data_IF_460521879480
#
_entry.id   IF_460521879480
#
_cell.length_a   1.000
_cell.length_b   1.000
_cell.length_c   1.000
_cell.angle_alpha   90.00
_cell.angle_beta   90.00
_cell.angle_gamma   90.00
#
_symmetry.space_group_name_H-M   'P 1'
#
loop_
_entity.id
_entity.type
_entity.pdbx_description
1 polymer ?
#
# COMPACT_ATOMS: atom_id res chain seq x y z
N UNK A 1 10.83 -0.80 8.72
CA UNK A 1 9.83 -0.07 9.47
C UNK A 1 9.01 0.85 8.20
N UNK A 2 7.95 0.65 8.02
CA UNK A 2 7.58 1.92 7.20
C UNK A 2 6.54 3.09 8.03
N UNK A 3 6.79 4.09 8.27
CA UNK A 3 5.67 5.04 8.78
C UNK A 3 5.18 6.05 7.34
N UNK A 4 4.05 6.61 7.54
CA UNK A 4 3.33 7.30 6.59
C UNK A 4 3.08 8.27 7.80
N UNK A 5 3.48 9.93 7.27
CA UNK A 5 2.66 11.19 8.00
C UNK A 5 1.21 11.15 7.75
N UNK A 6 0.77 12.26 8.62
CA UNK A 6 -0.65 12.85 8.00
C UNK A 6 -0.78 12.65 6.43
N UNK A 7 -1.53 12.99 5.96
CA UNK A 7 -1.70 13.22 4.34
C UNK A 7 -1.45 14.98 4.17
N UNK A 8 -0.63 15.36 3.71
CA UNK A 8 -0.17 17.27 3.12
C UNK A 8 -1.73 17.49 2.49
N UNK A 9 -2.13 18.80 2.76
CA UNK A 9 -3.01 19.04 1.85
C UNK A 9 -2.99 20.86 1.49
N UNK A 10 -1.45 20.95 2.20
CA UNK A 10 -0.98 22.61 1.72
C UNK A 10 0.07 22.23 1.05
N UNK A 11 0.57 22.91 -0.12
CA UNK A 11 1.75 22.73 -1.47
C UNK A 11 2.73 23.58 -0.24
N UNK A 12 2.78 24.50 0.27
CA UNK A 12 3.25 25.25 1.32
C UNK A 12 4.37 24.17 2.38
N UNK A 13 3.46 23.43 2.49
CA UNK A 13 3.97 22.53 3.85
C UNK A 13 4.95 21.60 2.61
N UNK A 14 4.31 21.23 2.10
CA UNK A 14 5.04 19.96 1.33
C UNK A 14 6.58 20.71 0.63
N UNK A 15 6.58 21.74 -0.28
CA UNK A 15 7.33 22.62 -0.20
C UNK A 15 8.60 22.54 1.15
N UNK A 16 8.33 22.88 1.95
CA UNK A 16 9.40 23.03 2.93
C UNK A 16 9.80 21.92 3.75
N UNK A 17 8.61 20.72 3.52
CA UNK A 17 9.47 19.73 4.05
C UNK A 17 10.32 19.12 3.02
N UNK A 18 10.07 19.51 2.21
CA UNK A 18 10.97 19.01 0.69
C UNK A 18 12.75 19.94 0.83
N UNK A 19 12.39 21.26 1.21
CA UNK A 19 13.25 21.98 1.70
C UNK A 19 14.55 21.10 3.26
N UNK A 20 13.73 21.29 3.88
CA UNK A 20 14.46 20.35 5.71
C UNK A 20 14.80 19.16 5.12
N UNK A 21 14.46 18.42 4.10
CA UNK A 21 14.78 17.00 4.20
C UNK A 21 16.36 16.78 2.99
N UNK A 22 15.85 18.17 1.84
CA UNK A 22 17.21 18.49 1.31
C UNK A 22 18.38 18.95 2.06
N UNK A 23 17.79 19.69 2.90
CA UNK A 23 19.14 20.43 3.62
C UNK A 23 19.73 19.46 4.84
N UNK A 24 19.27 18.57 4.68
CA UNK A 24 19.55 17.66 5.84
C UNK A 24 20.58 16.55 5.02
N UNK A 25 21.89 16.74 5.27
CA UNK A 25 23.17 15.71 4.75
C UNK A 25 22.55 15.03 6.00
N UNK A 26 22.67 13.92 5.51
CA UNK A 26 22.17 11.95 6.70
C UNK A 26 23.10 12.47 8.08
N UNK A 27 22.05 12.49 8.53
CA UNK A 27 22.82 12.40 10.34
C UNK A 27 23.93 11.27 10.82
N UNK A 28 24.07 10.57 9.40
CA UNK A 28 24.74 9.40 9.43
C UNK A 28 26.11 9.06 8.13
N UNK A 29 26.11 10.62 7.20
CA UNK A 29 26.92 10.41 6.42
C UNK A 29 27.61 12.11 6.14
N UNK A 30 28.93 11.84 6.71
CA UNK A 30 30.07 12.39 7.32
C UNK A 30 30.35 13.21 6.22
N UNK A 31 29.76 13.02 4.63
CA UNK A 31 29.73 13.85 3.79
C UNK A 31 28.90 13.81 2.41
N UNK A 32 27.55 13.06 2.84
CA UNK A 32 26.81 12.57 1.88
C UNK A 32 25.54 13.68 1.74
N UNK A 33 25.47 14.65 0.27
CA UNK A 33 24.49 15.26 -0.20
C UNK A 33 23.40 14.41 -0.16
N UNK A 34 22.18 13.88 0.75
CA UNK A 34 21.15 12.90 0.43
C UNK A 34 20.42 13.80 -1.08
N UNK A 35 20.34 13.46 -2.03
CA UNK A 35 19.55 13.47 -3.35
C UNK A 35 18.55 13.00 -3.55
N UNK A 36 17.18 14.00 -3.66
CA UNK A 36 15.65 13.19 -4.13
C UNK A 36 15.78 13.05 -5.28
N UNK A 37 15.35 11.54 -5.65
CA UNK A 37 15.04 11.35 -7.09
C UNK A 37 13.41 10.80 -7.60
N UNK A 38 13.13 10.93 -8.79
CA UNK A 38 11.94 10.73 -8.93
C UNK A 38 11.96 8.74 -9.69
N UNK A 39 10.95 8.24 -8.41
CA UNK A 39 10.73 6.61 -8.79
C UNK A 39 9.61 6.07 -9.14
N UNK A 40 8.74 5.60 -10.11
CA UNK A 40 7.39 4.37 -9.71
C UNK A 40 7.42 5.02 -11.44
N UNK A 41 6.15 3.84 -11.58
CA UNK A 41 5.44 3.81 -13.07
C UNK A 41 4.92 5.52 -13.60
N UNK A 42 4.13 5.84 -12.43
CA UNK A 42 3.82 7.07 -12.45
C UNK A 42 4.80 8.43 -12.75
N UNK A 43 6.06 8.42 -12.73
CA UNK A 43 7.03 9.41 -12.52
C UNK A 43 8.04 9.07 -14.39
N UNK A 44 7.23 7.53 -14.47
CA UNK A 44 7.72 7.16 -15.79
C UNK A 44 6.82 7.90 -16.71
N UNK A 45 5.78 7.59 -16.57
CA UNK A 45 3.98 7.93 -17.55
C UNK A 45 4.22 9.70 -17.72
N UNK A 46 4.92 10.56 -16.96
CA UNK A 46 5.29 11.76 -16.73
C UNK A 46 6.96 12.05 -17.50
N UNK A 47 7.48 10.70 -17.77
CA UNK A 47 9.34 11.53 -18.66
C UNK A 47 10.07 11.62 -17.10
N UNK A 48 9.37 11.56 -15.84
CA UNK A 48 10.96 12.32 -14.94
C UNK A 48 11.52 11.35 -14.43
N UNK A 49 12.58 11.34 -14.53
CA UNK A 49 14.11 10.32 -14.00
C UNK A 49 15.07 11.42 -13.67
N UNK A 50 15.62 10.59 -12.51
CA UNK A 50 16.93 11.76 -11.91
C UNK A 50 16.74 12.32 -11.19
N UNK A 51 17.02 13.11 -10.92
CA UNK A 51 16.90 14.32 -9.36
C UNK A 51 15.59 14.82 -9.57
N UNK A 52 15.16 14.88 -8.27
CA UNK A 52 13.81 15.54 -8.19
C UNK A 52 14.15 17.43 -7.97
N UNK A 53 13.92 18.63 -8.85
CA UNK A 53 14.29 19.65 -8.41
C UNK A 53 12.91 20.12 -7.67
N UNK A 54 13.32 21.53 -6.53
CA UNK A 54 12.38 22.00 -5.87
C UNK A 54 11.18 22.21 -6.59
N UNK A 55 11.70 23.11 -7.77
CA UNK A 55 10.52 23.97 -8.60
C UNK A 55 9.43 22.82 -9.09
N UNK A 56 10.59 21.21 -9.73
CA UNK A 56 9.22 20.46 -10.61
C UNK A 56 8.43 19.94 -9.52
N UNK A 57 8.81 19.66 -8.20
CA UNK A 57 7.78 19.22 -7.21
C UNK A 57 7.03 20.52 -6.81
N UNK A 58 7.14 21.43 -6.52
CA UNK A 58 6.22 22.06 -6.72
C UNK A 58 5.06 22.35 -7.33
N UNK A 59 5.37 21.91 -8.98
CA UNK A 59 4.62 22.25 -10.16
C UNK A 59 3.56 20.99 -10.25
N UNK A 60 4.34 19.76 -9.73
CA UNK A 60 3.63 18.27 -9.25
C UNK A 60 2.40 18.58 -8.55
N UNK A 61 3.02 19.14 -7.28
CA UNK A 61 2.35 19.39 -6.37
C UNK A 61 1.03 20.21 -6.76
N UNK A 62 1.02 21.60 -7.25
CA UNK A 62 -0.01 22.10 -8.02
C UNK A 62 -0.63 21.72 -8.68
N UNK A 63 -0.74 20.67 -8.97
CA UNK A 63 -1.18 19.35 -10.18
C UNK A 63 -1.25 19.57 -11.54
N UNK A 64 0.61 20.12 -11.90
CA UNK A 64 0.75 20.63 -13.18
C UNK A 64 2.11 19.95 -13.21
N UNK A 65 1.97 19.71 -14.59
CA UNK A 65 3.14 18.86 -15.29
C UNK A 65 4.64 19.42 -15.24
N UNK A 66 5.85 18.80 -14.45
CA UNK A 66 6.65 19.40 -13.83
C UNK A 66 7.98 19.74 -15.02
N UNK A 67 8.00 19.40 -16.04
CA UNK A 67 8.69 19.74 -17.41
C UNK A 67 7.74 20.70 -18.35
N UNK A 68 6.49 20.55 -18.81
CA UNK A 68 5.72 20.92 -19.63
C UNK A 68 4.84 22.04 -19.06
N UNK A 69 4.70 22.10 -17.41
CA UNK A 69 3.69 23.18 -16.86
C UNK A 69 2.02 22.81 -17.09
N UNK A 70 1.72 22.06 -18.15
CA UNK A 70 0.79 21.32 -18.68
C UNK A 70 -0.53 20.91 -17.43
N UNK A 71 -1.79 20.89 -17.34
CA UNK A 71 -2.71 20.78 -16.19
C UNK A 71 -2.66 19.36 -16.20
N UNK A 72 -2.43 18.44 -14.81
CA UNK A 72 -2.87 17.09 -14.85
C UNK A 72 -4.03 17.15 -14.27
N UNK A 73 -4.62 17.64 -14.01
CA UNK A 73 -5.78 17.88 -12.93
C UNK A 73 -6.72 18.01 -13.29
N UNK A 74 -7.93 16.93 -13.73
CA UNK A 74 -9.33 17.22 -14.16
C UNK A 74 -10.10 18.48 -13.54
N UNK A 75 -10.00 18.33 -12.22
CA UNK A 75 -11.26 19.02 -10.83
C UNK A 75 -9.96 19.45 -10.43
N UNK A 76 -10.10 21.16 -10.07
CA UNK A 76 -9.25 21.90 -9.23
C UNK A 76 -10.20 21.88 -7.17
N UNK A 77 -9.80 21.10 -6.70
CA UNK A 77 -10.32 21.25 -5.32
C UNK A 77 -10.28 22.28 -4.12
N UNK A 78 -9.28 22.92 -4.62
CA UNK A 78 -8.40 23.47 -4.14
C UNK A 78 -7.62 23.50 -2.76
N UNK A 79 -8.08 23.87 -1.89
CA UNK A 79 -7.41 23.81 -0.31
C UNK A 79 -7.83 21.86 0.51
N UNK A 80 -9.09 21.93 -0.29
CA UNK A 80 -9.50 20.73 0.07
C UNK A 80 -8.97 19.33 -0.65
N UNK A 81 -7.82 19.85 -1.96
CA UNK A 81 -7.47 18.77 -2.27
C UNK A 81 -6.17 17.80 -1.39
N UNK A 82 -5.78 16.56 -1.21
CA UNK A 82 -4.69 16.67 -0.97
C UNK A 82 -3.43 16.65 -1.60
N UNK A 83 -2.79 16.93 -1.55
CA UNK A 83 -1.05 17.31 -2.45
C UNK A 83 -0.38 15.79 -2.30
N UNK A 84 -0.28 15.03 -1.34
CA UNK A 84 0.46 13.90 -1.40
C UNK A 84 0.70 13.01 0.23
N UNK A 85 1.84 11.98 0.15
CA UNK A 85 1.95 11.58 1.22
C UNK A 85 3.32 11.67 1.57
N UNK A 86 3.75 11.94 2.93
CA UNK A 86 5.04 11.34 3.12
C UNK A 86 5.51 10.61 3.75
N UNK A 87 6.51 9.31 3.71
CA UNK A 87 6.30 8.16 4.10
C UNK A 87 8.12 8.00 4.27
N UNK A 88 8.34 7.14 5.56
CA UNK A 88 9.70 7.28 5.45
C UNK A 88 9.99 5.73 5.53
N UNK A 89 10.99 4.88 5.16
CA UNK A 89 11.23 3.61 5.51
C UNK A 89 12.78 3.39 6.27
N UNK A 90 12.59 2.92 6.97
CA UNK A 90 13.96 2.84 7.71
C UNK A 90 14.61 1.23 8.39
N UNK A 91 15.63 0.96 7.96
CA UNK A 91 15.84 -0.65 8.81
C UNK A 91 16.12 -0.66 9.73
N UNK A 92 15.78 -2.10 10.18
CA UNK A 92 16.06 -2.63 11.42
C UNK A 92 17.68 -1.74 12.40
N UNK A 93 18.16 -1.47 13.60
CA UNK A 93 19.12 -1.26 13.73
C UNK A 93 20.34 -1.80 13.57
N UNK A 94 20.56 -3.40 13.98
CA UNK A 94 20.92 -4.35 13.45
C UNK A 94 21.76 -4.04 11.74
N UNK A 95 20.99 -3.99 11.14
CA UNK A 95 21.12 -3.87 9.91
C UNK A 95 21.91 -2.43 9.89
N UNK A 96 21.53 -1.63 10.24
CA UNK A 96 22.38 -0.22 10.08
C UNK A 96 23.80 -0.27 10.75
N UNK A 97 23.68 -0.68 11.81
CA UNK A 97 25.04 -1.51 12.35
C UNK A 97 26.28 -1.84 11.56
N UNK A 98 25.39 -3.02 11.10
CA UNK A 98 26.36 -4.20 10.52
C UNK A 98 26.64 -3.26 9.20
N UNK A 99 25.81 -2.41 8.34
CA UNK A 99 26.88 -1.72 7.64
C UNK A 99 27.37 -0.78 7.49
N UNK A 100 27.06 0.11 8.38
CA UNK A 100 27.30 1.68 8.28
C UNK A 100 29.02 1.43 9.59
N UNK A 101 28.72 0.63 10.39
CA UNK A 101 29.57 0.38 11.51
C UNK A 101 30.26 -0.52 10.98
N UNK A 102 29.61 -1.91 11.00
CA UNK A 102 30.18 -3.45 10.17
C UNK A 102 30.84 -3.17 9.08
N UNK A 103 30.92 -2.48 8.53
CA UNK A 103 31.40 -1.99 7.00
C UNK A 103 30.79 -2.78 5.98
N UNK A 104 29.94 -4.00 6.06
CA UNK A 104 28.90 -5.20 5.38
C UNK A 104 28.55 -4.02 4.18
N UNK A 105 28.90 -3.97 3.20
CA UNK A 105 28.54 -3.47 1.50
C UNK A 105 27.13 -3.94 1.13
N UNK A 106 27.24 -4.97 1.45
CA UNK A 106 26.14 -5.72 0.44
C UNK A 106 24.81 -5.66 0.96
N UNK A 107 25.09 -5.04 2.99
CA UNK A 107 23.36 -4.95 2.68
C UNK A 107 22.49 -3.06 2.45
N UNK A 108 23.87 -2.18 1.97
CA UNK A 108 23.34 -1.19 1.31
C UNK A 108 22.82 -2.23 -0.17
N UNK A 109 23.04 -2.50 -0.75
CA UNK A 109 22.57 -3.26 -1.95
C UNK A 109 22.10 -3.73 -1.53
N UNK A 110 21.09 -4.53 -0.85
CA UNK A 110 19.70 -5.55 -0.46
C UNK A 110 18.76 -4.08 0.02
N UNK A 111 19.48 -3.07 1.22
CA UNK A 111 18.56 -2.16 1.23
C UNK A 111 17.85 -1.86 -0.05
N UNK A 112 18.94 -1.35 -0.66
CA UNK A 112 18.19 -0.40 -1.74
C UNK A 112 17.07 -0.81 -2.73
N UNK A 113 17.50 -2.83 -3.22
CA UNK A 113 16.32 -3.65 -3.49
C UNK A 113 14.89 -3.43 -2.72
N UNK A 114 15.36 -3.75 -1.28
CA UNK A 114 13.92 -4.03 -0.24
C UNK A 114 13.31 -2.55 -0.78
N UNK A 115 13.79 -1.18 -0.75
CA UNK A 115 13.16 0.05 -0.86
C UNK A 115 12.37 -0.13 -1.73
N UNK A 116 13.47 -0.60 -3.06
CA UNK A 116 12.53 -0.73 -4.28
C UNK A 116 11.47 -1.53 -4.99
N UNK A 117 11.23 -2.08 -4.40
CA UNK A 117 10.25 -3.48 -4.45
C UNK A 117 9.24 -3.07 -3.38
N UNK A 118 9.35 -2.38 -1.86
CA UNK A 118 8.32 -1.94 -1.15
C UNK A 118 7.66 -0.76 -2.33
N UNK A 119 8.00 -0.05 -2.81
CA UNK A 119 7.73 0.98 -4.04
C UNK A 119 6.87 0.80 -4.52
N UNK A 120 7.41 -0.59 -5.39
CA UNK A 120 6.84 -1.05 -6.29
C UNK A 120 5.13 -1.50 -6.10
N UNK A 121 4.96 -2.17 -4.39
CA UNK A 121 4.03 -2.58 -3.75
C UNK A 121 2.99 -1.89 -3.42
N UNK A 122 3.95 -0.52 -3.01
CA UNK A 122 2.86 0.77 -2.74
C UNK A 122 2.31 1.43 -3.88
N UNK A 123 2.91 1.17 -5.05
CA UNK A 123 2.68 1.86 -6.65
C UNK A 123 1.58 0.59 -6.92
N UNK A 124 1.49 -0.37 -7.20
CA UNK A 124 0.51 -1.53 -7.46
C UNK A 124 -0.71 -1.47 -6.61
N UNK A 125 -0.61 -1.50 -5.40
CA UNK A 125 -1.94 -0.73 -4.33
C UNK A 125 -2.53 0.50 -4.76
N UNK A 126 -1.57 1.45 -5.20
CA UNK A 126 -1.95 2.71 -5.70
C UNK A 126 -2.57 2.78 -6.99
N UNK A 127 -3.12 1.91 -7.65
CA UNK A 127 -3.18 2.48 -8.78
C UNK A 127 -4.38 3.48 -9.24
N UNK A 128 -3.65 4.46 -10.07
CA UNK A 128 -4.51 5.33 -10.51
C UNK A 128 -5.59 5.16 -11.31
N UNK A 129 -6.97 5.44 -10.79
CA UNK A 129 -7.94 4.86 -11.09
C UNK A 129 -8.75 3.85 -10.31
N UNK A 130 -7.97 3.01 -9.65
CA UNK A 130 -8.92 2.52 -8.75
C UNK A 130 -8.51 2.89 -6.72
N UNK A 131 -9.41 2.55 -6.35
CA UNK A 131 -9.44 3.80 -4.60
C UNK A 131 -9.03 2.76 -4.09
N UNK A 132 -7.33 3.16 -3.40
CA UNK A 132 -7.44 3.27 -2.10
C UNK A 132 -7.64 3.89 -0.52
N UNK A 133 -8.50 3.64 0.07
CA UNK A 133 -8.82 4.64 0.97
C UNK A 133 -7.93 4.10 2.37
N UNK A 134 -7.59 5.16 3.13
CA UNK A 134 -6.84 5.19 4.33
C UNK A 134 -7.04 6.04 4.79
N UNK A 135 -8.32 5.35 6.22
CA UNK A 135 -8.83 6.74 6.68
C UNK A 135 -8.93 6.00 8.49
N UNK A 136 -8.18 7.28 9.39
CA UNK A 136 -7.89 6.50 10.32
C UNK A 136 -8.78 7.41 11.91
N UNK A 137 -9.40 6.12 12.46
CA UNK A 137 -10.17 6.56 13.72
C UNK A 137 -9.73 6.50 15.13
N UNK A 138 -10.09 7.53 15.89
CA UNK A 138 -9.18 7.16 17.22
C UNK A 138 -10.07 6.30 18.07
N UNK A 139 -11.16 5.62 17.55
CA UNK A 139 -11.63 4.56 18.33
C UNK A 139 -12.08 3.52 17.28
N UNK A 140 -12.68 2.23 17.81
CA UNK A 140 -12.93 1.10 16.97
C UNK A 140 -14.11 0.72 17.24
N UNK A 141 -15.33 2.16 17.65
CA UNK A 141 -16.53 1.94 17.76
C UNK A 141 -17.10 1.08 16.30
N UNK A 142 -18.00 0.23 16.51
CA UNK A 142 -18.95 0.03 14.74
C UNK A 142 -19.41 1.45 14.08
N UNK A 143 -19.97 2.23 14.91
CA UNK A 143 -20.31 3.20 14.29
C UNK A 143 -19.29 4.31 13.59
N UNK A 144 -17.80 4.27 13.26
CA UNK A 144 -17.11 4.80 12.42
C UNK A 144 -16.55 4.05 11.54
N UNK A 145 -17.46 2.31 11.62
CA UNK A 145 -17.10 1.97 10.07
C UNK A 145 -18.32 1.85 9.17
N UNK A 146 -19.51 2.63 10.16
CA UNK A 146 -20.87 3.10 9.15
C UNK A 146 -20.43 4.49 8.13
N UNK A 147 -19.78 5.49 9.00
CA UNK A 147 -19.63 6.62 9.16
C UNK A 147 -18.61 6.54 7.55
N UNK A 148 -17.67 5.70 7.48
CA UNK A 148 -16.61 5.38 6.03
C UNK A 148 -17.42 4.65 4.76
N UNK A 149 -18.09 4.08 5.31
CA UNK A 149 -18.97 3.35 3.73
C UNK A 149 -20.03 3.44 3.67
N UNK A 150 -20.80 4.69 4.40
CA UNK A 150 -22.35 5.03 4.74
C UNK A 150 -22.74 4.73 2.72
N UNK A 151 -24.07 3.77 3.01
CA UNK A 151 -24.29 3.89 1.32
C UNK A 151 -23.43 2.84 0.22
N UNK A 152 -22.39 2.08 1.53
CA UNK A 152 -21.88 1.18 0.36
C UNK A 152 -22.92 0.04 -0.19
N UNK A 153 -22.60 -0.53 -1.40
CA UNK A 153 -23.78 -1.60 -1.83
C UNK A 153 -22.68 -2.23 -2.81
N UNK A 154 -22.79 -3.68 -2.45
CA UNK A 154 -22.29 -4.59 -3.15
C UNK A 154 -21.07 -6.01 -2.31
N UNK A 155 -19.90 -6.43 -2.51
CA UNK A 155 -19.37 -7.44 -1.58
C UNK A 155 -18.30 -6.58 -0.73
N UNK A 156 -18.61 -6.54 0.04
CA UNK A 156 -17.46 -6.09 1.38
C UNK A 156 -16.75 -7.04 1.89
N UNK A 157 -15.63 -6.94 1.28
CA UNK A 157 -14.30 -8.22 2.34
C UNK A 157 -13.76 -7.70 3.62
N UNK A 158 -13.98 -7.92 4.57
CA UNK A 158 -13.09 -7.85 5.45
C UNK A 158 -12.05 -8.67 6.41
N UNK A 159 -11.19 -8.44 7.98
CA UNK A 159 -10.46 -9.02 8.37
C UNK A 159 -11.44 -10.32 9.29
N UNK A 160 -12.41 -10.09 9.51
CA UNK A 160 -13.32 -10.76 10.25
C UNK A 160 -13.47 -9.78 11.97
N UNK A 161 -13.89 -8.53 11.88
CA UNK A 161 -13.33 -7.89 12.77
C UNK A 161 -15.29 -7.60 12.68
N UNK A 162 -16.04 -8.18 13.67
CA UNK A 162 -17.10 -8.13 13.96
C UNK A 162 -17.90 -6.83 13.63
N UNK A 163 -17.41 -5.77 13.39
CA UNK A 163 -17.87 -4.40 12.62
C UNK A 163 -18.43 -4.55 11.57
N UNK A 164 -17.52 -5.40 10.80
CA UNK A 164 -18.00 -5.53 9.40
C UNK A 164 -19.27 -6.27 9.19
N UNK A 165 -19.22 -8.10 9.89
CA UNK A 165 -21.02 -8.38 10.25
C UNK A 165 -21.70 -7.82 10.28
N UNK A 166 -21.87 -6.93 11.48
CA UNK A 166 -22.86 -6.00 12.16
C UNK A 166 -23.36 -5.55 11.32
N UNK A 167 -22.80 -4.55 10.51
CA UNK A 167 -23.08 -3.68 9.46
C UNK A 167 -23.62 -4.52 7.86
N UNK A 168 -22.93 -5.47 7.91
CA UNK A 168 -24.14 -6.19 6.69
C UNK A 168 -25.38 -6.53 6.72
N UNK A 169 -25.57 -6.90 8.25
CA UNK A 169 -26.79 -7.70 8.56
C UNK A 169 -27.70 -6.32 8.34
N UNK A 170 -27.16 -5.11 8.57
CA UNK A 170 -28.48 -3.98 8.67
C UNK A 170 -28.47 -3.45 7.51
N UNK A 171 -27.47 -3.94 6.63
CA UNK A 171 -27.83 -3.24 4.94
C UNK A 171 -27.61 -4.54 4.17
N UNK A 172 -28.96 -5.00 3.34
CA UNK A 172 -29.17 -6.03 2.57
C UNK A 172 -28.83 -5.67 1.41
N UNK A 173 -28.40 -4.48 1.14
CA UNK A 173 -26.97 -4.69 -0.06
C UNK A 173 -25.68 -4.70 0.01
N UNK A 174 -25.65 -5.72 0.92
CA UNK A 174 -23.81 -5.68 1.64
C UNK A 174 -23.85 -6.88 1.52
N UNK A 175 -23.03 -7.72 0.44
CA UNK A 175 -22.55 -8.99 0.94
C UNK A 175 -21.63 -8.86 1.88
N UNK A 176 -21.11 -9.56 2.99
CA UNK A 176 -20.02 -9.72 3.48
C UNK A 176 -19.22 -10.62 3.13
N UNK A 177 -17.97 -10.68 2.80
CA UNK A 177 -16.92 -11.95 3.16
C UNK A 177 -16.01 -12.08 4.05
N UNK A 178 -15.71 -12.78 4.29
CA UNK A 178 -14.38 -12.74 5.08
C UNK A 178 -13.11 -13.15 4.26
N UNK A 179 -11.94 -12.30 4.65
CA UNK A 179 -10.64 -12.43 4.20
C UNK A 179 -9.79 -13.89 4.36
N UNK A 180 -9.54 -14.84 3.59
CA UNK A 180 -9.14 -15.76 3.37
C UNK A 180 -7.50 -15.94 4.20
N UNK A 181 -6.53 -14.94 3.71
CA UNK A 181 -5.73 -14.89 4.52
C UNK A 181 -5.56 -14.50 6.07
N UNK A 182 -6.47 -13.97 6.53
CA UNK A 182 -7.08 -13.18 8.19
C UNK A 182 -7.11 -15.05 8.88
N UNK A 183 -7.91 -15.69 7.92
CA UNK A 183 -9.10 -17.10 8.19
C UNK A 183 -7.19 -18.19 8.45
N UNK A 184 -6.51 -18.08 7.84
CA UNK A 184 -5.39 -18.97 7.60
C UNK A 184 -4.39 -18.69 8.87
N UNK A 185 -3.79 -17.31 8.65
CA UNK A 185 -3.26 -17.55 10.34
C UNK A 185 -3.63 -17.68 11.11
N UNK A 186 -5.28 -17.72 11.24
CA UNK A 186 -5.61 -18.39 12.68
C UNK A 186 -5.24 -19.91 12.54
N UNK A 187 -5.55 -20.67 11.49
CA UNK A 187 -5.46 -22.03 11.18
C UNK A 187 -3.62 -22.11 11.99
N UNK A 188 -2.76 -21.09 11.26
CA UNK A 188 -1.53 -21.14 11.35
C UNK A 188 -1.01 -21.63 12.91
N UNK A 189 -2.06 -20.11 13.48
CA UNK A 189 -1.20 -19.67 15.15
C UNK A 189 -1.95 -21.35 16.18
N UNK A 190 -3.11 -21.64 15.53
CA UNK A 190 -3.33 -23.10 15.92
C UNK A 190 -2.44 -24.51 15.86
N UNK A 191 -1.76 -24.37 14.84
CA UNK A 191 -0.82 -25.45 14.68
C UNK A 191 -0.28 -26.52 15.72
N UNK A 192 0.37 -25.63 16.63
CA UNK A 192 0.99 -26.34 18.12
C UNK A 192 -0.28 -27.00 18.72
N UNK A 193 -1.28 -26.96 18.77
CA UNK A 193 -2.91 -27.37 19.64
C UNK A 193 -3.04 -28.97 19.00
N UNK A 194 -3.22 -27.92 17.53
CA UNK A 194 -4.20 -29.31 16.51
C UNK A 194 -3.17 -29.66 15.01
N UNK A 195 -2.27 -30.40 15.34
CA UNK A 195 -1.60 -30.14 13.99
C UNK A 195 -1.94 -31.27 12.85
N UNK A 196 -2.49 -31.92 13.15
CA UNK A 196 -3.12 -32.88 12.15
C UNK A 196 -4.23 -32.50 11.17
N UNK A 197 -5.01 -31.82 12.28
CA UNK A 197 -6.73 -30.77 11.68
C UNK A 197 -5.70 -29.04 10.67
N UNK A 198 -5.04 -28.40 11.69
CA UNK A 198 -4.46 -27.54 10.85
C UNK A 198 -3.65 -28.28 9.87
N UNK A 199 -2.99 -28.46 9.30
CA UNK A 199 -2.32 -29.16 8.11
C UNK A 199 -3.18 -29.69 7.13
N UNK A 200 -4.46 -30.70 7.44
CA UNK A 200 -5.35 -30.36 6.20
C UNK A 200 -5.72 -29.67 6.05
N UNK A 201 -6.18 -28.33 6.93
CA UNK A 201 -7.20 -27.26 6.18
C UNK A 201 -6.08 -26.30 5.43
N UNK A 202 -4.60 -26.20 6.19
CA UNK A 202 -3.91 -25.10 5.66
C UNK A 202 -3.82 -25.75 3.98
N UNK A 203 -3.51 -26.94 3.74
CA UNK A 203 -2.93 -27.57 2.25
C UNK A 203 -4.71 -27.71 1.66
N UNK A 204 -5.51 -27.48 2.08
CA UNK A 204 -7.23 -27.08 1.48
C UNK A 204 -6.49 -25.66 0.90
N UNK A 205 -6.64 -24.92 1.92
CA UNK A 205 -6.34 -23.65 1.36
C UNK A 205 -5.17 -22.87 0.45
N UNK A 206 -3.94 -23.42 0.82
CA UNK A 206 -3.05 -23.79 -0.50
C UNK A 206 -3.47 -24.16 -1.79
N UNK A 207 -4.53 -25.15 -1.78
CA UNK A 207 -4.89 -25.68 -2.76
C UNK A 207 -5.77 -24.53 -3.44
N UNK A 208 -6.44 -23.75 -2.75
CA UNK A 208 -7.56 -23.00 -3.58
C UNK A 208 -6.45 -21.74 -3.95
N UNK A 209 -5.15 -21.81 -3.14
CA UNK A 209 -4.74 -20.12 -3.79
C UNK A 209 -3.82 -20.72 -5.24
N UNK A 210 -3.13 -21.95 -4.94
CA UNK A 210 -2.93 -22.56 -6.34
C UNK A 210 -3.89 -22.23 -7.54
N UNK A 211 -4.63 -22.78 -7.09
CA UNK A 211 -6.61 -23.24 -8.11
C UNK A 211 -6.31 -21.34 -8.68
N UNK A 212 -6.55 -20.24 -7.94
CA UNK A 212 -6.32 -18.95 -8.64
C UNK A 212 -4.87 -18.47 -9.10
N UNK A 213 -4.14 -19.00 -8.66
CA UNK A 213 -2.62 -18.61 -9.83
C UNK A 213 -2.63 -19.32 -10.80
N UNK A 214 -3.37 -20.42 -11.24
CA UNK A 214 -3.59 -21.25 -12.64
C UNK A 214 -4.73 -19.92 -13.29
N UNK A 215 -5.61 -20.05 -12.37
CA UNK A 215 -6.61 -19.07 -13.30
C UNK A 215 -5.99 -17.62 -13.86
N UNK A 216 -5.26 -16.80 -12.96
CA UNK A 216 -4.74 -15.83 -13.41
C UNK A 216 -3.74 -15.74 -14.63
N UNK A 217 -2.59 -17.26 -14.44
CA UNK A 217 -1.86 -17.31 -16.01
C UNK A 217 -2.46 -18.00 -17.06
N UNK A 218 -3.85 -18.70 -17.29
CA UNK A 218 -4.28 -19.16 -17.56
C UNK A 218 -5.80 -17.98 -18.19
N UNK A 219 -5.69 -16.78 -17.43
CA UNK A 219 -6.47 -15.39 -18.10
C UNK A 219 -8.21 -15.87 -18.00
N UNK A 220 -8.08 -16.56 -16.99
CA UNK A 220 -9.62 -17.18 -16.66
C UNK A 220 -11.02 -15.66 -16.77
N UNK A 221 -11.78 -15.79 -17.32
CA UNK A 221 -12.76 -15.10 -16.30
C UNK A 221 -14.23 -15.26 -15.82
N UNK A 222 -14.52 -14.77 -15.04
CA UNK A 222 -15.17 -14.65 -13.76
C UNK A 222 -16.53 -15.63 -14.02
N UNK A 223 -16.88 -15.89 -15.23
CA UNK A 223 -17.71 -17.32 -15.28
C UNK A 223 -16.67 -18.24 -15.70
N UNK A 224 -15.88 -18.39 -16.17
CA UNK A 224 -14.56 -19.27 -16.10
C UNK A 224 -14.07 -20.25 -14.73
N UNK A 225 -13.78 -19.33 -14.04
CA UNK A 225 -13.39 -19.47 -12.60
C UNK A 225 -14.45 -20.10 -11.75
N UNK A 226 -15.58 -19.07 -11.93
CA UNK A 226 -17.21 -20.02 -11.80
C UNK A 226 -17.56 -21.32 -11.49
N UNK A 227 -17.23 -21.94 -13.22
CA UNK A 227 -16.88 -23.24 -13.53
C UNK A 227 -16.31 -24.02 -12.73
N UNK A 228 -14.78 -23.49 -12.98
CA UNK A 228 -13.95 -24.50 -12.24
C UNK A 228 -14.10 -24.79 -10.83
N UNK A 229 -14.62 -23.50 -10.05
CA UNK A 229 -15.11 -24.05 -8.22
C UNK A 229 -15.98 -24.92 -8.41
N UNK A 230 -16.95 -25.21 -9.49
CA UNK A 230 -18.32 -26.12 -9.07
C UNK A 230 -17.96 -27.49 -9.59
N UNK A 231 -16.56 -27.95 -10.62
CA UNK A 231 -15.94 -28.92 -10.73
C UNK A 231 -14.78 -29.04 -9.55
N UNK A 232 -13.92 -28.68 -9.15
CA UNK A 232 -12.55 -28.72 -8.74
C UNK A 232 -12.90 -28.65 -6.66
N UNK A 233 -14.11 -28.05 -6.54
CA UNK A 233 -14.51 -27.93 -5.15
C UNK A 233 -15.76 -28.96 -4.34
N UNK A 234 -16.32 -29.35 -5.54
CA UNK A 234 -18.17 -29.81 -5.14
C UNK A 234 -17.79 -31.10 -5.18
#
# INVERSE_FOLDING_TARGET
MIRFAKPCISIADAVEYFREHMRMGDYLAQEGRSEMTWAGQGAALLHLTGPCRIDDFERLCSGRHPATGEKLLVLDRGNKRRVGFFGQISPPKDVSIACLVGGDSRLAVWWTEAVRETLQEIEAVSRPGENVVFDWRLSRRHGELTSLIEGYQGILQSDGYGAYEAYAKEHPGVTWVACWAHARRKFFEAEGEWPKAVGLVLRIIGWLYECEACWEENQLNAAQRRRHRSVCIG
#
